data_IF_977953763731
#
_entry.id   IF_977953763731
#
_cell.length_a   1.000
_cell.length_b   1.000
_cell.length_c   1.000
_cell.angle_alpha   90.00
_cell.angle_beta   90.00
_cell.angle_gamma   90.00
#
_symmetry.space_group_name_H-M   'P 1'
#
loop_
_entity.id
_entity.type
_entity.pdbx_description
1 polymer ?
#
# COMPACT_ATOMS: atom_id res chain seq x y z
N UNK A 1 -27.06 -9.81 -48.89
CA UNK A 1 -25.78 -9.76 -48.42
C UNK A 1 -25.38 -11.28 -48.96
N UNK A 2 -24.13 -11.03 -50.18
CA UNK A 2 -23.66 -12.17 -50.58
C UNK A 2 -22.21 -13.07 -49.27
N UNK A 3 -22.14 -14.07 -49.68
CA UNK A 3 -20.87 -14.83 -48.94
C UNK A 3 -20.12 -14.09 -48.85
N UNK A 4 -19.21 -13.34 -49.56
CA UNK A 4 -18.22 -12.32 -50.16
C UNK A 4 -18.12 -11.47 -48.62
N UNK A 5 -19.59 -10.82 -49.71
CA UNK A 5 -19.51 -9.47 -48.46
C UNK A 5 -19.60 -9.78 -46.91
N UNK A 6 -20.16 -10.73 -46.42
CA UNK A 6 -20.24 -11.39 -45.23
C UNK A 6 -18.77 -12.13 -44.63
N UNK A 7 -17.86 -12.72 -45.77
CA UNK A 7 -16.54 -13.12 -45.62
C UNK A 7 -16.06 -11.62 -45.18
N UNK A 8 -15.35 -10.51 -46.06
CA UNK A 8 -15.21 -9.43 -45.72
C UNK A 8 -15.63 -8.50 -44.44
N UNK A 9 -16.72 -8.30 -43.88
CA UNK A 9 -17.75 -7.88 -42.94
C UNK A 9 -16.71 -8.63 -41.33
N UNK A 10 -17.03 -9.72 -41.71
CA UNK A 10 -16.30 -10.69 -40.59
C UNK A 10 -14.54 -10.51 -40.25
N UNK A 11 -14.10 -9.80 -41.36
CA UNK A 11 -12.86 -10.10 -41.33
C UNK A 11 -12.35 -8.50 -40.92
N UNK A 12 -12.47 -7.95 -41.07
CA UNK A 12 -13.11 -6.45 -40.77
C UNK A 12 -13.37 -6.24 -39.15
N UNK A 13 -14.25 -6.61 -38.65
CA UNK A 13 -14.63 -7.03 -36.93
C UNK A 13 -13.71 -7.72 -36.33
N UNK A 14 -12.71 -8.78 -36.96
CA UNK A 14 -12.13 -9.73 -36.36
C UNK A 14 -11.00 -8.30 -36.28
N UNK A 15 -10.15 -8.15 -37.08
CA UNK A 15 -9.19 -6.97 -37.25
C UNK A 15 -9.55 -5.88 -36.39
N UNK A 16 -10.74 -5.34 -36.38
CA UNK A 16 -10.83 -4.27 -35.44
C UNK A 16 -11.09 -4.33 -33.65
N UNK A 17 -11.88 -5.76 -33.66
CA UNK A 17 -11.48 -6.27 -32.21
C UNK A 17 -10.25 -6.47 -31.89
N UNK A 18 -9.62 -7.19 -32.49
CA UNK A 18 -8.06 -7.99 -32.38
C UNK A 18 -7.02 -6.37 -31.69
N UNK A 19 -7.49 -5.57 -32.37
CA UNK A 19 -7.05 -4.09 -32.24
C UNK A 19 -7.60 -3.28 -31.42
N UNK A 20 -8.33 -3.18 -31.09
CA UNK A 20 -9.02 -2.59 -30.08
C UNK A 20 -8.45 -3.38 -28.28
N UNK A 21 -8.35 -4.92 -28.27
CA UNK A 21 -8.31 -5.70 -27.44
C UNK A 21 -6.35 -5.48 -26.99
N UNK A 22 -5.64 -5.57 -28.38
CA UNK A 22 -4.12 -5.18 -28.24
C UNK A 22 -3.58 -4.31 -27.99
N UNK A 23 -4.03 -2.92 -28.40
CA UNK A 23 -3.67 -1.52 -28.17
C UNK A 23 -4.53 -0.64 -27.63
N UNK A 24 -5.57 -0.38 -27.34
CA UNK A 24 -6.71 0.08 -26.99
C UNK A 24 -7.20 0.01 -25.52
N UNK A 25 -7.26 -1.47 -25.03
CA UNK A 25 -7.78 -1.63 -24.12
C UNK A 25 -6.76 -2.07 -22.65
N UNK A 26 -5.59 -2.40 -23.10
CA UNK A 26 -4.48 -2.30 -22.13
C UNK A 26 -4.27 -1.40 -21.21
N UNK A 27 -4.36 0.54 -22.24
CA UNK A 27 -3.82 1.24 -21.32
C UNK A 27 -4.92 2.02 -20.08
N UNK A 28 -6.22 1.63 -20.96
CA UNK A 28 -7.55 1.70 -20.07
C UNK A 28 -7.91 1.17 -18.84
N UNK A 29 -7.09 -0.32 -18.98
CA UNK A 29 -7.35 -1.25 -17.85
C UNK A 29 -6.44 -0.77 -16.84
N UNK A 30 -5.09 -0.21 -17.36
CA UNK A 30 -3.68 0.17 -16.19
C UNK A 30 -4.21 1.19 -15.62
N UNK A 31 -5.07 2.50 -16.31
CA UNK A 31 -5.49 3.41 -15.88
C UNK A 31 -6.24 3.08 -14.67
N UNK A 32 -7.53 2.43 -14.66
CA UNK A 32 -8.22 1.97 -14.00
C UNK A 32 -7.72 1.44 -12.87
N UNK A 33 -6.72 0.75 -13.36
CA UNK A 33 -6.28 -0.70 -12.08
C UNK A 33 -5.54 0.34 -10.97
N UNK A 34 -4.81 1.37 -11.71
CA UNK A 34 -3.99 2.08 -10.74
C UNK A 34 -4.52 3.02 -9.82
N UNK A 35 -5.79 3.52 -10.31
CA UNK A 35 -7.12 4.63 -9.81
C UNK A 35 -7.63 3.80 -8.69
N UNK A 36 -7.99 2.78 -8.52
CA UNK A 36 -8.89 1.29 -8.09
C UNK A 36 -7.79 1.40 -6.92
N UNK A 37 -6.19 1.01 -6.93
CA UNK A 37 -5.23 0.86 -6.00
C UNK A 37 -5.10 2.19 -5.13
N UNK A 38 -4.71 2.76 -6.17
CA UNK A 38 -4.57 3.85 -5.08
C UNK A 38 -5.76 4.85 -4.04
N UNK A 39 -7.20 4.23 -4.73
CA UNK A 39 -8.58 4.73 -3.74
C UNK A 39 -8.43 3.61 -2.81
N UNK A 40 -7.97 2.70 -2.45
CA UNK A 40 -7.58 1.70 -1.33
C UNK A 40 -6.69 2.22 -0.16
N UNK A 41 -5.63 2.93 -0.57
CA UNK A 41 -5.17 3.57 0.17
C UNK A 41 -5.95 4.74 0.77
N UNK A 42 -6.66 5.72 0.49
CA UNK A 42 -7.96 6.69 0.92
C UNK A 42 -8.44 6.05 1.76
N UNK A 43 -9.35 5.04 1.41
CA UNK A 43 -10.56 3.88 1.85
C UNK A 43 -9.49 3.09 2.94
N UNK A 44 -8.26 3.13 3.00
CA UNK A 44 -7.58 3.01 4.33
C UNK A 44 -7.84 1.39 4.56
N UNK A 45 -8.26 0.27 3.17
CA UNK A 45 -8.23 -1.18 3.07
C UNK A 45 -8.05 -1.54 1.51
N UNK A 46 -8.66 -2.94 1.79
CA UNK A 46 -8.33 -3.62 -0.23
C UNK A 46 -9.99 -3.37 -0.27
N UNK A 47 -10.47 -3.26 -1.43
CA UNK A 47 -11.54 -3.29 -2.14
C UNK A 47 -11.82 -4.00 -3.06
N UNK A 48 -12.00 -5.78 -2.11
CA UNK A 48 -12.30 -6.40 -3.33
C UNK A 48 -13.75 -6.33 -3.97
N UNK A 49 -14.74 -7.36 -2.95
CA UNK A 49 -15.84 -7.41 -3.13
C UNK A 49 -16.76 -6.11 -2.47
N UNK A 50 -16.52 -5.88 -1.41
CA UNK A 50 -16.21 -5.44 -0.06
C UNK A 50 -14.75 -4.92 0.33
N UNK A 51 -14.94 -3.81 1.03
CA UNK A 51 -13.83 -2.71 1.81
C UNK A 51 -13.28 -3.99 2.95
N UNK A 52 -11.84 -4.69 2.96
CA UNK A 52 -11.58 -5.46 3.78
C UNK A 52 -10.79 -4.19 4.66
N UNK A 53 -10.79 -3.60 5.76
CA UNK A 53 -10.37 -2.62 6.17
C UNK A 53 -8.63 -3.08 6.90
N UNK A 54 -7.65 -2.23 6.91
CA UNK A 54 -6.16 -2.62 7.16
C UNK A 54 -6.41 -2.36 8.68
N UNK A 55 -5.42 -3.24 9.25
CA UNK A 55 -4.94 -2.78 10.73
C UNK A 55 -4.52 -1.86 10.89
N UNK A 56 -5.24 -1.03 11.70
CA UNK A 56 -4.57 0.23 12.61
C UNK A 56 -3.10 0.09 12.95
N UNK A 57 -2.40 1.50 12.77
CA UNK A 57 -1.13 1.63 13.11
C UNK A 57 -1.10 2.24 14.21
N UNK A 58 0.05 1.56 15.09
CA UNK A 58 0.45 2.63 16.62
C UNK A 58 0.42 3.89 16.45
N UNK A 59 1.58 4.26 15.06
CA UNK A 59 1.23 5.92 14.95
C UNK A 59 -0.42 6.32 15.20
N UNK A 60 -1.24 5.96 14.74
CA UNK A 60 -2.80 6.16 14.85
C UNK A 60 -3.21 6.41 16.67
N UNK A 61 -2.92 5.47 17.13
CA UNK A 61 -3.00 4.57 18.21
C UNK A 61 -2.60 5.68 19.34
N UNK A 62 -1.75 6.57 19.16
CA UNK A 62 -0.97 7.54 20.04
C UNK A 62 -1.24 8.35 20.62
N UNK A 63 -3.07 8.76 19.85
CA UNK A 63 -3.23 9.90 20.64
C UNK A 63 -2.79 11.35 20.23
N UNK A 64 -1.81 11.58 19.49
CA UNK A 64 -0.78 12.81 19.46
C UNK A 64 -1.64 13.92 18.63
N UNK A 65 -1.59 14.70 18.65
CA UNK A 65 -1.71 15.79 18.10
C UNK A 65 -1.31 16.33 16.40
N UNK A 66 -0.18 15.18 16.04
CA UNK A 66 0.69 15.90 14.48
C UNK A 66 -0.12 15.14 13.55
N UNK A 67 0.36 15.70 12.58
CA UNK A 67 -0.07 14.88 11.39
C UNK A 67 0.07 13.79 11.55
N UNK A 68 0.91 13.40 11.21
CA UNK A 68 1.91 12.36 11.02
C UNK A 68 0.84 10.85 11.62
N UNK A 69 0.27 11.77 12.94
CA UNK A 69 -0.89 10.60 13.61
C UNK A 69 -2.32 10.04 13.33
N UNK A 70 -2.84 11.57 12.53
CA UNK A 70 -4.34 11.56 11.59
C UNK A 70 -3.38 10.72 9.75
N UNK A 71 -2.89 10.11 9.16
CA UNK A 71 -3.14 9.56 8.28
C UNK A 71 -3.22 8.33 8.78
N UNK A 72 -3.96 7.59 7.81
CA UNK A 72 -3.94 6.04 6.96
C UNK A 72 -3.07 5.21 7.23
N UNK A 73 -3.48 4.15 7.01
CA UNK A 73 -2.48 3.13 7.20
C UNK A 73 -1.35 3.29 6.15
N UNK A 74 -0.38 3.28 5.92
CA UNK A 74 0.39 3.04 4.48
C UNK A 74 0.56 4.47 3.94
N UNK A 75 -0.19 5.83 4.81
CA UNK A 75 -0.02 6.83 4.16
C UNK A 75 0.59 7.94 5.15
N UNK A 76 1.02 8.89 4.15
CA UNK A 76 2.16 10.13 4.97
C UNK A 76 2.11 11.27 4.22
N UNK A 77 2.64 12.49 4.30
CA UNK A 77 2.60 13.47 4.16
C UNK A 77 3.13 13.38 2.20
N UNK A 78 4.21 12.74 2.22
CA UNK A 78 4.55 12.33 0.55
C UNK A 78 3.94 11.43 -0.21
N UNK A 79 2.98 10.48 0.47
CA UNK A 79 2.38 9.26 -0.01
C UNK A 79 3.10 8.45 -0.84
N UNK A 80 4.37 8.22 -0.64
CA UNK A 80 5.06 8.02 -1.86
C UNK A 80 4.87 6.64 -2.68
N UNK A 81 4.69 5.65 -1.30
CA UNK A 81 3.96 4.51 -1.36
C UNK A 81 2.73 4.28 -2.60
N UNK A 82 2.11 4.76 -1.96
CA UNK A 82 0.59 5.01 -3.13
C UNK A 82 1.37 6.07 -4.76
N UNK A 83 1.71 6.53 -4.69
CA UNK A 83 2.47 7.42 -5.65
C UNK A 83 2.73 6.72 -6.68
N UNK A 84 4.02 6.08 -6.29
CA UNK A 84 4.82 4.85 -6.95
C UNK A 84 4.06 3.47 -7.44
N UNK A 85 2.64 3.74 -7.22
CA UNK A 85 1.80 2.57 -8.25
C UNK A 85 1.51 2.82 -9.79
N UNK A 86 2.06 2.19 -10.19
CA UNK A 86 1.74 1.91 -11.77
C UNK A 86 1.61 1.27 -12.49
N UNK A 87 1.85 1.26 -13.99
CA UNK A 87 1.26 0.31 -15.08
C UNK A 87 2.17 0.50 -16.52
N UNK A 88 2.33 -0.48 -16.98
CA UNK A 88 3.29 -0.59 -17.66
C UNK A 88 2.04 -1.65 -18.96
N UNK A 89 1.76 -1.41 -20.22
CA UNK A 89 1.27 -2.26 -21.46
C UNK A 89 2.24 -2.81 -22.35
N UNK A 90 1.64 -3.78 -22.65
CA UNK A 90 2.11 -4.40 -23.66
C UNK A 90 0.64 -4.66 -24.76
N UNK A 91 1.36 -5.73 -25.77
CA UNK A 91 -0.19 -6.23 -26.56
C UNK A 91 -0.66 -7.14 -25.87
N UNK A 92 -2.23 -6.79 -25.80
CA UNK A 92 -2.82 -7.61 -24.81
C UNK A 92 -2.78 -8.19 -23.19
N UNK A 93 -1.54 -6.97 -22.76
CA UNK A 93 -1.47 -7.20 -21.36
C UNK A 93 -1.52 -5.71 -20.81
N UNK A 94 -1.66 -5.81 -19.81
CA UNK A 94 -1.46 -4.85 -18.41
C UNK A 94 -0.97 -5.04 -17.24
N UNK A 95 0.51 -4.85 -16.43
CA UNK A 95 0.91 -4.90 -15.68
C UNK A 95 1.03 -3.87 -14.84
N UNK A 96 0.37 -3.82 -13.46
CA UNK A 96 0.70 -2.71 -12.45
C UNK A 96 1.41 -3.32 -11.38
N UNK A 97 1.85 -2.63 -10.88
CA UNK A 97 3.55 -2.84 -10.08
C UNK A 97 3.72 -1.45 -9.16
N UNK A 98 4.02 -1.79 -8.06
CA UNK A 98 5.47 -0.40 -6.61
C UNK A 98 6.49 -1.30 -6.96
N UNK A 99 7.29 -0.37 -7.31
CA UNK A 99 8.94 -0.78 -7.28
C UNK A 99 9.36 -0.10 -6.06
N UNK A 100 9.03 0.51 -5.04
CA UNK A 100 9.12 0.97 -3.71
C UNK A 100 9.54 -0.62 -2.83
N UNK A 101 10.86 -0.40 -2.36
CA UNK A 101 11.86 -1.34 -1.71
C UNK A 101 10.57 -2.13 -0.89
N UNK A 102 9.94 -1.70 -0.02
CA UNK A 102 9.15 -2.05 1.16
C UNK A 102 7.85 -2.29 0.83
N UNK A 103 7.29 -2.17 -0.23
CA UNK A 103 5.69 -2.65 -1.29
C UNK A 103 5.57 -4.02 -0.88
N UNK A 104 6.43 -5.06 -1.51
CA UNK A 104 5.62 -6.35 -0.68
C UNK A 104 5.84 -6.32 0.27
N UNK A 105 6.53 -5.84 1.21
CA UNK A 105 6.68 -6.34 2.22
C UNK A 105 5.01 -6.33 3.14
N UNK A 106 4.46 -5.39 2.71
CA UNK A 106 3.75 -4.18 3.08
C UNK A 106 2.36 -4.69 2.77
N UNK A 107 2.68 -5.53 1.58
CA UNK A 107 1.21 -5.76 0.80
C UNK A 107 0.46 -7.32 1.33
N UNK A 108 2.18 -8.21 1.41
CA UNK A 108 1.87 -9.37 1.96
C UNK A 108 1.73 -9.84 3.57
N UNK A 109 2.24 -8.74 4.12
CA UNK A 109 3.04 -9.10 5.44
C UNK A 109 4.01 -9.81 5.48
N UNK A 110 4.83 -9.75 6.80
CA UNK A 110 5.77 -10.85 6.77
C UNK A 110 6.72 -10.23 8.05
N UNK A 111 7.82 -10.95 8.06
CA UNK A 111 8.91 -10.11 8.90
C UNK A 111 10.04 -9.90 8.52
N UNK A 112 10.41 -8.42 9.13
CA UNK A 112 11.57 -8.17 8.91
C UNK A 112 12.85 -8.15 9.96
N UNK A 113 14.46 -8.25 9.65
CA UNK A 113 15.36 -7.74 10.59
C UNK A 113 15.81 -6.94 10.26
N UNK A 114 15.73 -6.10 10.72
CA UNK A 114 16.40 -4.11 10.48
C UNK A 114 17.96 -4.06 11.32
N UNK A 115 18.81 -3.82 11.23
CA UNK A 115 20.32 -3.72 12.25
C UNK A 115 19.64 -2.63 12.83
N UNK A 116 20.11 -2.58 13.82
CA UNK A 116 20.42 -1.65 15.46
C UNK A 116 21.58 -0.83 14.83
N UNK A 117 20.89 0.34 14.30
CA UNK A 117 22.43 1.26 13.96
C UNK A 117 22.51 2.56 14.93
N UNK A 118 23.53 2.96 15.45
CA UNK A 118 23.74 4.25 16.19
C UNK A 118 22.38 5.28 16.11
N UNK A 119 22.13 5.79 14.80
CA UNK A 119 21.52 6.19 14.64
C UNK A 119 19.99 5.89 15.35
N UNK A 120 19.35 4.74 15.04
CA UNK A 120 18.12 4.38 15.72
C UNK A 120 18.20 4.66 17.43
N UNK A 121 19.46 4.09 17.72
CA UNK A 121 19.35 4.06 19.59
C UNK A 121 19.48 5.91 19.92
N UNK A 122 20.04 6.71 19.00
CA UNK A 122 19.70 8.14 19.66
C UNK A 122 18.89 8.90 19.03
N UNK A 123 18.00 7.80 18.52
CA UNK A 123 16.24 8.38 17.47
C UNK A 123 15.55 7.50 19.55
N UNK A 124 15.73 6.45 19.44
CA UNK A 124 15.05 5.73 20.55
C UNK A 124 15.48 6.86 21.68
N UNK A 125 16.83 7.13 21.91
CA UNK A 125 17.03 8.11 23.19
C UNK A 125 16.01 9.72 23.16
N UNK A 126 16.02 9.95 21.87
CA UNK A 126 15.09 11.28 21.91
C UNK A 126 13.94 11.25 22.26
N UNK A 127 13.03 10.12 21.71
CA UNK A 127 11.84 9.42 21.92
C UNK A 127 11.33 8.88 23.49
N UNK A 128 12.32 8.64 24.33
CA UNK A 128 12.18 8.40 25.66
C UNK A 128 12.19 9.92 26.31
N UNK A 129 12.67 10.73 26.34
CA UNK A 129 12.91 12.05 26.61
C UNK A 129 11.87 12.93 26.45
N UNK A 130 11.18 12.72 25.43
CA UNK A 130 10.11 13.22 24.83
C UNK A 130 8.87 13.22 25.29
N UNK A 131 8.53 11.60 25.37
CA UNK A 131 7.83 10.51 26.34
C UNK A 131 7.55 10.74 27.62
N UNK A 132 8.86 11.54 28.15
CA UNK A 132 8.72 12.05 29.65
C UNK A 132 9.83 11.22 30.72
N UNK A 133 10.59 10.44 29.72
CA UNK A 133 11.47 9.79 30.57
C UNK A 133 12.70 10.66 31.08
N UNK A 134 13.09 10.30 31.87
CA UNK A 134 14.52 11.11 33.13
C UNK A 134 13.67 12.39 33.83
N UNK A 135 12.17 12.50 34.31
CA UNK A 135 11.83 13.03 35.12
C UNK A 135 11.69 12.27 36.29
N UNK A 136 12.46 12.92 37.21
CA UNK A 136 12.99 12.61 38.93
C UNK A 136 11.96 12.13 39.72
N UNK A 137 10.45 12.96 39.42
CA UNK A 137 9.32 11.75 39.92
C UNK A 137 8.73 11.24 39.38
N UNK A 138 8.66 9.80 39.96
CA UNK A 138 8.01 8.65 39.12
C UNK A 138 6.53 9.18 39.05
N UNK A 139 6.50 9.01 37.35
CA UNK A 139 4.96 8.90 37.39
C UNK A 139 4.22 7.22 37.03
N UNK A 140 3.04 8.06 38.26
CA UNK A 140 2.13 6.54 37.99
C UNK A 140 1.52 6.20 36.94
N UNK A 141 1.92 4.83 36.61
CA UNK A 141 2.11 3.56 35.55
C UNK A 141 0.97 3.99 34.75
N UNK A 142 1.26 5.22 33.75
CA UNK A 142 0.45 5.58 32.75
C UNK A 142 0.91 5.01 31.20
N UNK A 143 0.50 4.67 30.41
CA UNK A 143 0.26 4.63 28.71
C UNK A 143 1.38 5.30 28.86
N UNK A 144 1.87 6.83 28.94
CA UNK A 144 3.31 7.41 28.82
C UNK A 144 4.43 6.76 29.20
N UNK A 145 4.62 6.14 30.60
CA UNK A 145 5.58 5.59 30.69
C UNK A 145 5.90 4.22 30.10
N UNK A 146 4.81 3.34 30.02
CA UNK A 146 5.16 2.68 29.19
C UNK A 146 5.90 2.48 27.76
N UNK A 147 5.51 3.70 27.19
CA UNK A 147 5.97 3.96 26.05
C UNK A 147 7.42 4.86 26.39
N UNK A 148 7.97 5.50 27.19
CA UNK A 148 9.08 5.90 27.11
C UNK A 148 10.14 4.92 28.00
N UNK A 149 9.48 3.42 28.56
CA UNK A 149 10.28 2.50 28.54
C UNK A 149 10.87 1.79 27.62
N UNK A 150 9.92 1.36 26.63
CA UNK A 150 10.03 0.99 25.71
C UNK A 150 10.90 1.43 24.92
N UNK A 151 11.13 2.69 24.49
CA UNK A 151 11.90 3.66 23.81
C UNK A 151 13.44 3.27 25.01
N UNK A 152 13.12 3.24 25.94
CA UNK A 152 14.59 3.38 26.79
C UNK A 152 14.96 1.87 26.29
N UNK A 153 14.34 0.76 26.24
CA UNK A 153 14.81 -0.92 25.92
C UNK A 153 15.40 -0.82 24.43
N UNK A 154 14.81 -0.02 23.29
CA UNK A 154 15.49 0.23 21.83
C UNK A 154 16.44 0.78 22.27
N UNK A 155 16.72 1.77 22.95
CA UNK A 155 18.07 2.70 23.32
C UNK A 155 19.19 1.87 23.42
N UNK A 156 19.14 0.97 24.96
CA UNK A 156 20.03 0.23 25.31
C UNK A 156 20.26 -1.42 24.78
N UNK A 157 19.37 -1.37 23.89
CA UNK A 157 19.64 -2.97 23.51
C UNK A 157 21.04 -3.39 22.74
N UNK A 158 21.36 -4.83 23.41
CA UNK A 158 22.84 -5.12 22.96
C UNK A 158 22.55 -5.70 21.55
N UNK A 159 21.21 -6.17 20.92
CA UNK A 159 21.02 -6.72 19.73
C UNK A 159 21.18 -6.30 18.43
N UNK A 160 21.92 -6.82 17.38
CA UNK A 160 22.41 -6.53 16.53
C UNK A 160 21.49 -5.98 15.42
N UNK A 161 20.47 -6.99 15.65
CA UNK A 161 19.33 -6.65 14.71
C UNK A 161 17.87 -7.04 15.20
N UNK A 162 16.84 -6.12 15.06
CA UNK A 162 15.55 -6.36 15.73
C UNK A 162 14.58 -7.21 14.72
N UNK A 163 13.71 -8.05 15.41
CA UNK A 163 12.72 -8.76 14.51
C UNK A 163 11.20 -8.20 14.42
N UNK A 164 11.03 -7.66 13.54
CA UNK A 164 9.77 -6.67 13.08
C UNK A 164 8.27 -7.22 12.33
N UNK A 165 7.22 -7.68 13.48
CA UNK A 165 6.42 -8.17 12.41
C UNK A 165 6.14 -6.69 11.97
N UNK A 166 5.38 -6.88 10.12
CA UNK A 166 4.47 -6.51 9.56
C UNK A 166 3.24 -7.15 9.26
N UNK A 167 1.82 -6.41 9.71
CA UNK A 167 0.93 -7.12 9.28
C UNK A 167 0.59 -6.96 7.80
N UNK A 168 -0.26 -7.76 7.13
CA UNK A 168 -0.74 -7.72 5.78
C UNK A 168 -1.16 -6.52 5.44
N UNK A 169 -0.98 -5.61 4.69
CA UNK A 169 -1.85 -4.69 4.07
C UNK A 169 -2.23 -4.28 2.55
N UNK A 170 -2.47 -5.57 2.00
CA UNK A 170 -2.95 -5.55 0.46
C UNK A 170 -3.39 -4.80 0.11
N UNK A 171 -2.54 -3.75 -1.50
CA UNK A 171 -3.21 -2.88 -1.80
C UNK A 171 -3.05 -2.80 -3.09
N UNK A 172 -2.45 -3.98 -3.82
CA UNK A 172 -2.27 -4.74 -5.30
C UNK A 172 -2.84 -6.37 -4.86
N UNK A 173 -3.72 -6.59 -5.64
CA UNK A 173 -4.03 -7.39 -6.06
C UNK A 173 -5.41 -8.03 -7.10
N UNK A 174 -5.64 -9.32 -6.73
CA UNK A 174 -6.92 -9.51 -7.24
C UNK A 174 -8.16 -8.85 -6.78
N UNK A 175 -9.33 -8.11 -7.61
CA UNK A 175 -10.04 -7.64 -7.36
C UNK A 175 -11.11 -7.54 -7.62
N UNK A 176 -12.44 -8.46 -7.08
CA UNK A 176 -13.65 -8.69 -8.12
C UNK A 176 -14.09 -7.37 -8.19
N UNK A 177 -14.50 -5.75 -7.59
CA UNK A 177 -15.15 -4.84 -7.82
C UNK A 177 -14.14 -4.10 -8.89
N UNK A 178 -12.37 -4.31 -9.61
CA UNK A 178 -12.00 -3.88 -10.23
C UNK A 178 -12.45 -4.74 -11.85
N UNK A 179 -12.43 -6.08 -11.60
CA UNK A 179 -12.85 -6.96 -12.58
C UNK A 179 -14.29 -6.46 -13.20
N UNK A 180 -15.17 -6.09 -12.51
CA UNK A 180 -16.35 -5.40 -12.84
C UNK A 180 -16.57 -4.41 -13.50
N UNK A 181 -15.42 -3.37 -13.05
CA UNK A 181 -15.22 -2.15 -13.72
C UNK A 181 -14.71 -2.17 -15.35
N UNK A 182 -13.83 -3.04 -15.41
CA UNK A 182 -12.97 -3.78 -16.76
C UNK A 182 -13.84 -4.01 -17.10
N UNK A 183 -14.58 -4.93 -16.96
CA UNK A 183 -16.05 -5.67 -17.94
C UNK A 183 -17.01 -4.49 -18.38
N UNK A 184 -17.59 -3.68 -17.39
CA UNK A 184 -18.34 -2.56 -17.78
C UNK A 184 -17.78 -1.63 -18.78
N UNK A 185 -16.38 -1.34 -18.66
CA UNK A 185 -15.97 -0.65 -19.60
C UNK A 185 -15.61 -1.07 -20.96
N UNK A 186 -15.56 -2.52 -21.05
CA UNK A 186 -15.63 -3.60 -22.29
C UNK A 186 -16.83 -3.22 -23.07
N UNK A 187 -18.09 -3.03 -22.21
CA UNK A 187 -19.43 -2.96 -22.75
C UNK A 187 -19.81 -1.78 -23.31
N UNK A 188 -18.78 -0.49 -23.49
CA UNK A 188 -19.14 1.22 -23.88
C UNK A 188 -18.56 0.76 -25.08
#
# INVERSE_FOLDING_TARGET
MTIEQLRKELRQFQTAARKLLRDEMPPIIGRLAVNHYRENFRKGGFVDSALEPWPVTRRQQSGGKFAAQRYGPLLSSRNHLMKSTRYETSAFRTRVFNDVDYASIHNSGGVTHPTVTPKMRRFAWYRYFVAGGGKTKAPDRTEANETAEMWKRLALTKKTKLTVRIPKRQFIGPSAALTRQILHKGEE
#
